data_IF_270742030180
#
_entry.id   IF_270742030180
#
_cell.length_a   1.000
_cell.length_b   1.000
_cell.length_c   1.000
_cell.angle_alpha   90.00
_cell.angle_beta   90.00
_cell.angle_gamma   90.00
#
_symmetry.space_group_name_H-M   'P 1'
#
loop_
_entity.id
_entity.type
_entity.pdbx_description
1 polymer ?
#
# COMPACT_ATOMS: atom_id res chain seq x y z
N UNK A 1 -1.11 12.50 17.08
CA UNK A 1 -0.98 12.07 15.51
C UNK A 1 0.25 11.15 15.12
N UNK A 2 -0.32 9.90 15.04
CA UNK A 2 1.10 9.26 14.94
C UNK A 2 1.28 9.13 13.54
N UNK A 3 2.63 10.27 12.72
CA UNK A 3 2.54 10.12 11.11
C UNK A 3 2.91 8.79 10.52
N UNK A 4 1.98 7.81 10.43
CA UNK A 4 2.05 7.00 9.81
C UNK A 4 3.05 7.03 7.99
N UNK A 5 4.15 6.76 8.68
CA UNK A 5 5.46 6.58 7.95
C UNK A 5 5.54 5.24 6.55
N UNK A 6 4.45 4.67 6.22
CA UNK A 6 4.47 4.00 4.97
C UNK A 6 3.46 4.31 4.47
N UNK A 7 4.20 4.10 2.80
CA UNK A 7 3.65 4.25 1.68
C UNK A 7 4.10 3.12 0.42
N UNK A 8 3.03 3.12 -0.39
CA UNK A 8 2.84 1.81 -1.32
C UNK A 8 3.11 2.79 -2.19
N UNK A 9 4.56 2.58 -3.12
CA UNK A 9 5.15 3.17 -4.64
C UNK A 9 5.07 2.04 -5.32
N UNK A 10 5.48 2.32 -6.62
CA UNK A 10 6.27 1.53 -7.58
C UNK A 10 7.62 0.77 -7.45
N UNK A 11 7.38 -0.17 -7.95
CA UNK A 11 8.44 -1.09 -7.63
C UNK A 11 9.08 -0.60 -8.50
N UNK A 12 10.69 -0.78 -8.35
CA UNK A 12 12.01 -0.33 -8.77
C UNK A 12 11.86 -1.20 -10.42
N UNK A 13 11.34 -2.32 -10.55
CA UNK A 13 11.66 -2.83 -11.87
C UNK A 13 10.46 -2.59 -12.74
N UNK A 14 9.45 -1.75 -12.06
CA UNK A 14 8.38 -1.23 -12.61
C UNK A 14 8.26 -0.13 -13.68
N UNK A 15 7.44 -0.03 -15.05
CA UNK A 15 7.46 1.02 -16.15
C UNK A 15 6.38 2.19 -15.08
N UNK A 16 6.70 3.35 -14.32
CA UNK A 16 5.97 4.22 -13.99
C UNK A 16 4.95 4.58 -15.57
N UNK A 17 3.53 4.46 -14.83
CA UNK A 17 2.66 5.19 -15.52
C UNK A 17 1.95 5.73 -14.85
N UNK A 18 0.97 6.67 -15.11
CA UNK A 18 0.05 7.33 -14.49
C UNK A 18 -1.06 6.92 -13.80
N UNK A 19 -1.54 5.69 -14.36
CA UNK A 19 -2.65 4.60 -14.03
C UNK A 19 -1.71 4.11 -12.99
N UNK A 20 -0.08 3.53 -12.77
CA UNK A 20 0.25 2.89 -11.54
C UNK A 20 0.58 3.81 -10.61
N UNK A 21 0.74 4.77 -10.80
CA UNK A 21 0.85 5.88 -9.70
C UNK A 21 -0.37 6.19 -8.82
N UNK A 22 -1.62 6.56 -9.90
CA UNK A 22 -2.59 6.94 -9.45
C UNK A 22 -2.78 5.45 -8.67
N UNK A 23 -2.85 4.11 -8.71
CA UNK A 23 -3.00 2.56 -8.44
C UNK A 23 -2.29 2.57 -6.54
N UNK A 24 -1.17 3.01 -6.83
CA UNK A 24 -0.17 3.02 -5.22
C UNK A 24 -0.89 4.76 -4.40
N UNK A 25 -1.64 5.56 -4.28
CA UNK A 25 -1.72 6.55 -4.10
C UNK A 25 -3.31 5.39 -3.31
N UNK A 26 -3.81 5.40 -3.90
CA UNK A 26 -5.32 4.60 -3.77
C UNK A 26 -4.82 3.53 -2.48
N UNK A 27 -3.64 2.47 -2.79
CA UNK A 27 -3.23 1.54 -1.88
C UNK A 27 -3.06 2.18 -0.90
N UNK A 28 -1.83 3.36 -0.89
CA UNK A 28 -1.52 4.23 0.32
C UNK A 28 -2.58 4.76 1.11
N UNK A 29 -3.84 5.27 0.26
CA UNK A 29 -4.93 5.64 1.47
C UNK A 29 -5.49 4.96 2.05
N UNK A 30 -5.52 3.58 1.38
CA UNK A 30 -6.22 1.94 2.55
C UNK A 30 -5.46 1.53 3.16
N UNK A 31 -3.71 1.71 3.05
CA UNK A 31 -3.08 0.97 3.83
C UNK A 31 -3.34 2.26 5.47
N UNK A 32 -3.43 3.68 4.61
CA UNK A 32 -3.55 4.12 5.95
C UNK A 32 -4.73 4.19 7.08
N UNK A 33 -5.97 4.04 6.29
CA UNK A 33 -6.74 3.74 6.59
C UNK A 33 -6.98 2.39 7.64
N UNK A 34 -5.93 1.58 7.26
CA UNK A 34 -5.76 0.02 7.88
C UNK A 34 -5.80 0.09 9.22
N UNK A 35 -4.13 1.09 8.82
CA UNK A 35 -3.46 1.41 10.07
C UNK A 35 -4.25 2.04 11.32
N UNK A 36 -5.56 3.06 10.89
CA UNK A 36 -5.56 3.74 11.76
C UNK A 36 -6.90 3.10 12.21
N UNK A 37 -7.40 2.01 12.02
CA UNK A 37 -8.27 1.16 12.22
C UNK A 37 -7.66 0.12 13.24
N UNK A 38 -6.54 -0.38 12.55
CA UNK A 38 -5.86 -1.82 13.80
C UNK A 38 -4.64 -1.06 14.00
N UNK A 39 -3.83 0.03 14.67
CA UNK A 39 -2.82 0.84 15.66
C UNK A 39 -1.40 -0.13 15.61
N UNK A 40 -2.30 -1.61 16.28
CA UNK A 40 -1.54 -2.35 16.50
C UNK A 40 -0.91 -3.35 15.17
N UNK A 41 -1.20 -2.86 13.95
CA UNK A 41 -0.77 -3.71 12.86
C UNK A 41 0.85 -2.72 12.28
N UNK A 42 2.03 -3.49 12.03
CA UNK A 42 2.98 -3.19 11.30
C UNK A 42 2.91 -2.61 10.43
N UNK A 43 3.30 -1.72 9.76
CA UNK A 43 2.84 -1.41 8.09
C UNK A 43 3.36 -2.41 6.76
N UNK A 44 4.02 -3.37 6.84
CA UNK A 44 4.16 -4.50 6.46
C UNK A 44 3.16 -5.67 6.57
N UNK A 45 2.32 -5.66 7.99
CA UNK A 45 1.23 -6.43 8.42
C UNK A 45 0.03 -5.78 7.68
N UNK A 46 0.15 -4.68 7.65
CA UNK A 46 -1.42 -4.45 7.06
C UNK A 46 -1.54 -4.30 6.00
N UNK A 47 -0.14 -4.09 5.00
CA UNK A 47 0.62 -4.15 3.63
C UNK A 47 -0.39 -5.61 3.11
N UNK A 48 0.43 -6.17 4.15
CA UNK A 48 0.35 -8.09 3.76
C UNK A 48 -1.43 -8.64 3.51
N UNK A 49 -2.31 -8.00 4.76
CA UNK A 49 -3.48 -7.84 4.86
C UNK A 49 -4.16 -7.19 3.69
N UNK A 50 -4.01 -5.84 3.11
CA UNK A 50 -5.00 -5.07 2.39
C UNK A 50 -4.74 -5.63 1.10
N UNK A 51 -3.13 -6.27 1.07
CA UNK A 51 -3.10 -7.44 -0.78
C UNK A 51 -3.87 -8.49 -0.78
N UNK A 52 -4.04 -9.04 0.43
CA UNK A 52 -4.97 -10.52 0.57
C UNK A 52 -6.34 -10.15 0.33
N UNK A 53 -7.05 -8.40 0.67
CA UNK A 53 -8.49 -8.32 1.36
C UNK A 53 -8.52 -8.09 -0.18
N UNK A 54 -7.51 -7.26 -1.42
CA UNK A 54 -8.15 -6.50 -2.09
C UNK A 54 -7.52 -7.04 -3.85
N UNK A 55 -6.71 -8.02 -3.22
CA UNK A 55 -6.52 -9.52 -4.48
C UNK A 55 -7.41 -9.99 -5.37
N UNK A 56 -8.81 -10.24 -4.31
CA UNK A 56 -10.17 -10.52 -4.79
C UNK A 56 -11.03 -9.64 -4.97
N UNK A 57 -10.97 -8.10 -5.06
CA UNK A 57 -12.17 -7.16 -5.07
C UNK A 57 -11.71 -5.81 -6.08
N UNK A 58 -10.22 -5.29 -6.09
CA UNK A 58 -9.54 -4.94 -7.41
C UNK A 58 -8.74 -5.49 -8.12
N UNK A 59 -8.35 -4.97 -8.44
CA UNK A 59 -7.18 -4.97 -10.09
C UNK A 59 -6.26 -4.04 -9.97
N UNK A 60 -5.44 -4.26 -8.84
CA UNK A 60 -4.38 -3.57 -8.31
C UNK A 60 -3.30 -4.31 -8.62
N UNK A 61 -2.38 -3.82 -10.02
CA UNK A 61 -1.17 -4.77 -10.40
C UNK A 61 -0.01 -4.87 -9.18
N UNK A 62 -0.37 -5.44 -8.06
CA UNK A 62 0.35 -5.96 -7.04
C UNK A 62 1.89 -6.30 -7.26
N UNK A 63 2.16 -6.82 -8.20
CA UNK A 63 3.41 -7.44 -9.07
C UNK A 63 4.19 -6.41 -8.58
N UNK A 64 3.41 -5.20 -9.40
CA UNK A 64 4.61 -3.66 -9.44
C UNK A 64 4.50 -2.36 -8.75
N UNK A 65 4.27 -3.00 -7.21
CA UNK A 65 3.90 -2.09 -6.26
C UNK A 65 5.07 -2.77 -5.16
N UNK A 66 5.74 -1.83 -4.39
CA UNK A 66 5.95 -2.13 -2.75
C UNK A 66 5.90 -1.49 -2.01
N UNK A 67 6.13 -1.45 -0.80
CA UNK A 67 5.97 -1.12 0.21
C UNK A 67 7.16 -0.52 0.97
N UNK A 68 7.06 0.90 1.04
CA UNK A 68 8.11 1.83 1.79
C UNK A 68 8.11 2.19 3.10
N UNK A 69 8.68 1.82 4.40
CA UNK A 69 8.71 2.38 5.37
C UNK A 69 9.82 3.60 5.48
N UNK A 70 9.36 4.75 6.11
CA UNK A 70 10.11 6.43 6.35
C UNK A 70 10.49 5.53 7.81
N UNK A 71 12.19 5.56 7.97
CA UNK A 71 12.43 5.38 9.33
C UNK A 71 12.21 6.91 10.24
#
# INVERSE_FOLDING_TARGET
>A
MTSIRCKVVPDSSATITMELQRDCEAATALLHKLLEEYPELTCRAAYMELKIRMERICLFPWNQMTLTEHE
#
